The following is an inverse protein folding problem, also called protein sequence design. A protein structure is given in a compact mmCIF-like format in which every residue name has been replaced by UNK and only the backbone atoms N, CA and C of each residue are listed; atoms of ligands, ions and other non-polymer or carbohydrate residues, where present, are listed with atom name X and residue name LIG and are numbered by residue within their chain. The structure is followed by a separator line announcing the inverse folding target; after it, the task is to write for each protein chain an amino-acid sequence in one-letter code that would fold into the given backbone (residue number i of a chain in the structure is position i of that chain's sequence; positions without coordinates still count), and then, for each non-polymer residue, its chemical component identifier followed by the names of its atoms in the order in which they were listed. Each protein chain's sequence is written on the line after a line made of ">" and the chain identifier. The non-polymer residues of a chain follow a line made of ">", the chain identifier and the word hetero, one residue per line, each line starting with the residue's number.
data_IF_736299465938
#
_entry.id   IF_736299465938
#
_cell.length_a   1.000
_cell.length_b   1.000
_cell.length_c   1.000
_cell.angle_alpha   90.00
_cell.angle_beta   90.00
_cell.angle_gamma   90.00
#
_symmetry.space_group_name_H-M   'P 1'
#
loop_
_entity.id
_entity.type
_entity.pdbx_description
1 polymer ?
#
# COMPACT_ATOMS: atom_id res chain seq x y z
N UNK A 1 -18.43 -13.92 3.58
CA UNK A 1 -17.65 -13.97 4.99
C UNK A 1 -17.79 -12.66 5.86
N UNK A 2 -18.28 -12.52 6.80
CA UNK A 2 -18.89 -11.45 7.43
C UNK A 2 -17.41 -11.40 8.52
N UNK A 3 -16.30 -10.53 8.37
CA UNK A 3 -15.37 -9.78 9.50
C UNK A 3 -15.37 -8.93 10.10
N UNK A 4 -15.21 -9.79 11.48
CA UNK A 4 -15.56 -8.47 12.49
C UNK A 4 -14.28 -6.65 12.10
N UNK A 5 -15.50 -5.53 12.68
CA UNK A 5 -14.63 -4.54 12.42
C UNK A 5 -13.11 -3.83 12.48
N UNK A 6 -13.02 -4.65 14.30
CA UNK A 6 -11.52 -4.40 14.68
C UNK A 6 -10.15 -5.55 13.84
N UNK A 7 -10.94 -6.26 13.09
CA UNK A 7 -9.83 -7.08 12.25
C UNK A 7 -9.64 -6.73 11.11
N UNK A 8 -10.91 -5.88 10.46
CA UNK A 8 -10.61 -5.36 9.42
C UNK A 8 -9.82 -4.45 9.18
N UNK A 9 -10.00 -3.22 10.69
CA UNK A 9 -9.35 -2.34 10.67
C UNK A 9 -7.80 -2.36 11.31
N UNK A 10 -7.45 -3.69 11.36
CA UNK A 10 -6.29 -3.82 12.12
C UNK A 10 -5.53 -4.37 10.51
N UNK A 11 -5.64 -5.30 9.66
CA UNK A 11 -5.38 -5.90 8.90
C UNK A 11 -5.14 -4.94 7.62
N UNK A 12 -6.12 -3.56 7.60
CA UNK A 12 -6.13 -2.43 6.60
C UNK A 12 -4.70 -1.78 7.05
N UNK A 13 -4.59 -1.21 8.30
CA UNK A 13 -3.62 -0.72 8.62
C UNK A 13 -2.17 -0.98 8.36
N UNK A 14 -1.94 -2.27 9.32
CA UNK A 14 -0.99 -3.19 9.04
C UNK A 14 -0.55 -3.57 7.54
N UNK A 15 -1.87 -3.65 6.42
CA UNK A 15 -1.19 -3.43 5.54
C UNK A 15 -0.89 -2.46 3.99
N UNK A 16 -1.32 -1.42 5.06
CA UNK A 16 -1.17 -0.03 4.07
C UNK A 16 0.73 0.24 4.77
N UNK A 17 1.04 -0.07 6.16
CA UNK A 17 2.56 0.44 6.86
C UNK A 17 3.14 -0.65 5.88
N UNK A 18 3.29 -2.41 5.78
CA UNK A 18 3.87 -2.94 5.26
C UNK A 18 4.16 -2.74 3.80
N UNK A 19 2.67 -2.13 3.15
CA UNK A 19 2.85 -2.09 1.84
C UNK A 19 3.70 -0.33 1.53
N UNK A 20 3.74 0.52 2.08
CA UNK A 20 4.55 1.70 2.11
C UNK A 20 5.95 1.55 2.52
N UNK A 21 6.09 0.84 3.46
CA UNK A 21 7.83 0.48 4.09
C UNK A 21 8.29 -0.60 2.69
N UNK A 22 7.69 -1.47 2.45
CA UNK A 22 8.15 -2.56 1.54
C UNK A 22 8.64 -1.65 -0.06
N UNK A 23 7.71 -0.57 -0.32
CA UNK A 23 7.76 0.11 -1.08
C UNK A 23 8.73 1.60 -1.10
N UNK A 24 9.34 1.51 0.28
CA UNK A 24 10.66 2.53 0.11
C UNK A 24 11.55 1.37 0.49
N UNK A 25 11.59 0.42 0.75
CA UNK A 25 12.46 -0.62 1.05
C UNK A 25 12.96 -0.97 -0.44
N UNK A 26 12.43 -1.39 -1.01
CA UNK A 26 12.73 -1.64 -2.63
C UNK A 26 12.92 -0.41 -3.70
N UNK A 27 12.58 1.01 -2.78
CA UNK A 27 13.50 2.00 -3.66
C UNK A 27 14.87 2.07 -3.36
N UNK A 28 14.98 2.04 -2.08
CA UNK A 28 16.37 2.38 -1.44
C UNK A 28 17.10 0.98 -1.60
N UNK A 29 16.94 -0.10 -2.01
CA UNK A 29 17.58 -1.24 -2.60
C UNK A 29 17.73 -0.83 -4.04
N UNK A 30 16.70 -0.65 -5.20
CA UNK A 30 17.21 -0.23 -5.60
C UNK A 30 18.52 0.86 -6.52
N UNK A 31 18.01 2.32 -5.35
CA UNK A 31 19.16 3.27 -5.29
C UNK A 31 20.46 3.00 -5.01
N UNK A 32 20.43 2.30 -4.50
CA UNK A 32 21.90 1.33 -3.73
C UNK A 32 22.48 0.30 -5.27
N UNK A 33 21.81 -0.29 -5.90
CA UNK A 33 22.28 -1.04 -6.59
C UNK A 33 22.45 -0.08 -7.97
N UNK A 34 22.10 0.84 -8.51
CA UNK A 34 22.21 1.99 -9.45
C UNK A 34 22.80 2.95 -8.59
N UNK A 35 23.64 2.97 -7.78
CA UNK A 35 24.48 4.15 -7.37
C UNK A 35 24.06 5.93 -8.20
N UNK A 36 22.43 5.37 -6.91
CA UNK A 36 21.51 6.59 -7.56
C UNK A 36 21.16 7.23 -9.67
N UNK A 37 21.01 5.99 -9.90
CA UNK A 37 21.15 6.05 -11.09
C UNK A 37 22.17 6.43 -12.35
N UNK A 38 24.08 6.61 -11.60
CA UNK A 38 25.07 6.80 -12.57
C UNK A 38 25.46 5.94 -12.47
N UNK A 39 25.73 4.67 -12.18
CA UNK A 39 26.26 3.39 -12.31
C UNK A 39 26.34 3.10 -13.80
N UNK A 40 27.62 2.59 -14.14
CA UNK A 40 27.58 2.12 -15.56
C UNK A 40 26.70 0.58 -15.44
N UNK A 41 26.01 0.05 -16.67
CA UNK A 41 25.70 -1.19 -16.77
C UNK A 41 26.27 -2.37 -16.34
N UNK A 42 27.84 -2.40 -16.03
CA UNK A 42 28.60 -3.27 -15.81
C UNK A 42 28.73 -2.82 -14.41
N UNK A 43 28.30 -2.14 -13.53
CA UNK A 43 28.61 -2.13 -12.35
C UNK A 43 27.21 -1.99 -10.81
N UNK A 44 26.19 -2.44 -12.10
CA UNK A 44 24.78 -2.69 -11.42
C UNK A 44 24.85 -4.07 -10.69
N UNK A 45 24.42 -4.04 -9.70
CA UNK A 45 24.44 -5.18 -8.64
C UNK A 45 23.11 -6.00 -9.47
N UNK A 46 22.85 -6.82 -10.55
CA UNK A 46 21.36 -7.21 -10.86
C UNK A 46 20.61 -7.98 -9.41
N UNK A 47 21.82 -8.80 -8.66
CA UNK A 47 20.74 -9.83 -7.44
C UNK A 47 19.78 -8.56 -6.61
N UNK A 48 20.54 -7.51 -6.20
CA UNK A 48 20.08 -6.47 -5.49
C UNK A 48 18.71 -5.55 -6.26
N UNK A 49 19.20 -5.43 -7.69
CA UNK A 49 18.16 -4.72 -7.90
C UNK A 49 16.84 -5.19 -8.31
N UNK A 50 16.86 -6.75 -8.31
CA UNK A 50 16.22 -7.58 -8.52
C UNK A 50 15.14 -7.64 -7.17
N UNK A 51 16.11 -7.74 -5.97
CA UNK A 51 15.26 -7.57 -5.02
C UNK A 51 14.33 -6.39 -4.32
N UNK A 52 15.28 -5.28 -5.09
CA UNK A 52 14.61 -3.90 -4.73
C UNK A 52 13.28 -3.96 -5.87
N UNK A 53 13.57 -4.46 -7.08
CA UNK A 53 12.08 -4.68 -7.68
C UNK A 53 11.13 -5.19 -7.35
N UNK A 54 11.40 -6.83 -6.68
CA UNK A 54 10.39 -7.39 -6.05
C UNK A 54 9.79 -7.10 -4.53
N UNK A 55 10.51 -6.44 -4.11
CA UNK A 55 9.83 -6.08 -3.07
C UNK A 55 8.82 -4.54 -2.99
N UNK A 56 9.57 -4.03 -4.30
CA UNK A 56 8.29 -2.67 -4.70
C UNK A 56 6.92 -3.59 -4.89
N UNK A 57 6.95 -4.47 -5.95
CA UNK A 57 6.09 -5.55 -6.43
C UNK A 57 5.09 -6.24 -5.45
N UNK A 58 5.83 -6.61 -4.16
CA UNK A 58 5.27 -6.98 -3.23
C UNK A 58 4.80 -5.96 -2.30
N UNK A 59 5.20 -5.12 -2.55
CA UNK A 59 4.37 -3.70 -1.65
C UNK A 59 3.11 -3.51 -2.09
N UNK A 60 3.33 -2.90 -3.29
CA UNK A 60 2.27 -3.12 -4.17
C UNK A 60 1.11 -4.03 -4.29
N UNK A 61 1.47 -5.39 -4.10
CA UNK A 61 0.54 -6.39 -4.41
C UNK A 61 -0.27 -6.49 -2.41
N UNK A 62 0.23 -6.46 -1.70
CA UNK A 62 -0.01 -5.79 -0.15
C UNK A 62 -1.29 -5.01 -0.02
N UNK A 63 -0.87 -3.53 -0.64
CA UNK A 63 -1.90 -2.67 -1.18
C UNK A 63 -2.94 -2.65 -1.88
N UNK A 64 -2.92 -3.43 -2.75
CA UNK A 64 -3.81 -4.33 -3.95
C UNK A 64 -4.96 -5.12 -2.91
N UNK A 65 -4.39 -5.97 -2.29
CA UNK A 65 -5.09 -7.10 -1.67
C UNK A 65 -5.98 -6.36 -0.62
N UNK A 66 -5.08 -5.04 0.55
CA UNK A 66 -6.25 -4.49 0.86
C UNK A 66 -7.45 -3.70 0.85
N UNK A 67 -7.07 -3.08 -0.66
CA UNK A 67 -8.22 -2.49 -1.13
C UNK A 67 -9.64 -3.28 -1.37
N UNK A 68 -9.65 -4.34 -1.48
CA UNK A 68 -10.45 -5.93 -2.03
C UNK A 68 -11.60 -6.32 -0.51
N UNK A 69 -10.64 -6.13 0.69
CA UNK A 69 -11.32 -6.11 1.59
C UNK A 69 -12.56 -4.51 1.87
N UNK A 70 -13.71 -5.12 1.61
CA UNK A 70 -14.84 -3.63 1.35
C UNK A 70 -15.85 -4.68 1.98
N UNK A 71 -16.29 -4.27 3.21
CA UNK A 71 -17.35 -4.71 4.19
C UNK A 71 -18.69 -3.80 3.53
N UNK A 72 -19.65 -4.69 3.99
CA UNK A 72 -21.14 -4.31 3.60
C UNK A 72 -21.87 -2.89 3.76
N UNK A 73 -20.81 -2.07 4.93
CA UNK A 73 -21.61 -1.13 5.42
C UNK A 73 -21.19 0.00 4.76
N UNK A 74 -20.02 0.51 4.20
CA UNK A 74 -19.75 1.49 3.34
C UNK A 74 -20.60 2.24 2.40
N UNK A 75 -21.63 1.61 2.03
CA UNK A 75 -22.83 2.06 1.28
C UNK A 75 -23.65 2.61 2.05
N UNK A 76 -24.10 2.30 3.36
CA UNK A 76 -25.08 2.36 4.60
C UNK A 76 -25.02 3.99 5.49
N UNK A 77 -23.55 4.37 5.34
CA UNK A 77 -23.12 5.10 6.24
C UNK A 77 -23.32 6.46 5.64
N UNK A 78 -23.35 6.72 4.37
CA UNK A 78 -23.75 8.04 3.24
C UNK A 78 -25.01 8.55 3.40
N UNK A 79 -26.30 7.01 3.87
CA UNK A 79 -27.51 7.45 3.79
C UNK A 79 -28.16 7.91 5.07
N UNK A 80 -27.69 8.60 5.78
CA UNK A 80 -27.93 9.26 6.96
C UNK A 80 -27.19 10.51 7.48
N UNK A 81 -27.00 11.79 6.03
CA UNK A 81 -26.23 13.21 6.39
C UNK A 81 -27.20 14.04 5.47
N UNK A 82 -28.14 13.66 5.66
CA UNK A 82 -28.93 14.92 5.24
C UNK A 82 -30.61 15.33 6.00
N UNK A 83 -30.37 16.37 6.91
CA UNK A 83 -31.22 17.62 6.66
C UNK A 83 -31.07 18.30 8.03
N UNK A 84 -30.87 19.79 7.81
CA UNK A 84 -31.38 20.44 8.54
C UNK A 84 -29.93 21.87 8.77
N UNK A 85 -29.80 22.53 7.80
CA UNK A 85 -29.97 23.84 7.87
C UNK A 85 -30.76 24.71 6.98
N UNK A 86 -32.04 25.11 7.40
CA UNK A 86 -33.15 26.25 6.70
C UNK A 86 -32.46 27.25 7.21
N UNK A 87 -32.35 28.69 6.34
CA UNK A 87 -31.71 29.75 7.33
C UNK A 87 -32.89 30.97 6.64
N UNK A 88 -33.30 30.88 7.75
CA UNK A 88 -33.96 32.18 7.96
C UNK A 88 -32.96 33.74 8.81
#
# INVERSE_FOLDING_TARGET
>A
MIVPLRLYKTVTVFATLIAVTGVLAGFVLLDAATDRGQAAPGEVDPLLALAGLAAIVLGAAVYAFSTRFRTRGMRKAQAGGNEGKENE
#
